data_IF_980809399503
#
_entry.id   IF_980809399503
#
_cell.length_a   1.000
_cell.length_b   1.000
_cell.length_c   1.000
_cell.angle_alpha   90.00
_cell.angle_beta   90.00
_cell.angle_gamma   90.00
#
_symmetry.space_group_name_H-M   'P 1'
#
loop_
_entity.id
_entity.type
_entity.pdbx_description
1 polymer ?
#
# COMPACT_ATOMS: atom_id res chain seq x y z
N UNK A 1 -11.85 8.74 0.38
CA UNK A 1 -11.09 10.05 0.56
C UNK A 1 -11.47 11.30 -0.94
N UNK A 2 -12.32 12.04 -0.55
CA UNK A 2 -12.86 12.97 -1.26
C UNK A 2 -11.63 14.13 -0.92
N UNK A 3 -10.99 15.08 -2.33
CA UNK A 3 -10.55 16.31 -1.76
C UNK A 3 -12.02 16.98 -1.44
N UNK A 4 -11.86 17.59 0.17
CA UNK A 4 -12.89 18.34 0.07
C UNK A 4 -13.39 19.84 -0.26
N UNK A 5 -12.86 19.67 -1.71
CA UNK A 5 -13.39 20.64 -2.98
C UNK A 5 -13.51 20.07 -4.20
N UNK A 6 -14.72 20.23 -4.76
CA UNK A 6 -14.79 19.22 -5.73
C UNK A 6 -14.20 20.27 -7.28
N UNK A 7 -13.79 19.36 -7.94
CA UNK A 7 -12.95 19.99 -9.08
C UNK A 7 -14.52 20.78 -10.34
N UNK A 8 -15.23 20.51 -10.11
CA UNK A 8 -16.96 20.43 -10.99
C UNK A 8 -17.24 21.85 -10.37
N UNK A 9 -16.98 22.46 -9.39
CA UNK A 9 -17.87 23.68 -8.59
C UNK A 9 -16.63 24.72 -9.37
N UNK A 10 -15.47 24.67 -10.01
CA UNK A 10 -14.05 25.96 -10.10
C UNK A 10 -14.34 25.29 -11.68
N UNK A 11 -14.82 24.25 -12.51
CA UNK A 11 -14.64 23.61 -13.79
C UNK A 11 -14.56 24.96 -14.97
N UNK A 12 -15.17 25.95 -14.83
CA UNK A 12 -15.54 26.91 -15.64
C UNK A 12 -14.45 28.02 -15.09
N UNK A 13 -13.99 28.45 -14.14
CA UNK A 13 -13.52 29.40 -13.47
C UNK A 13 -11.82 29.86 -14.57
N UNK A 14 -11.44 30.55 -15.27
CA UNK A 14 -10.76 30.82 -16.16
C UNK A 14 -9.25 31.34 -15.19
N UNK A 15 -8.29 30.68 -15.47
CA UNK A 15 -6.52 31.32 -14.42
C UNK A 15 -5.74 31.39 -15.64
N UNK A 16 -5.20 32.21 -15.50
CA UNK A 16 -3.91 32.53 -16.64
C UNK A 16 -3.23 31.44 -15.63
N UNK A 17 -2.14 31.08 -15.87
CA UNK A 17 -1.64 29.77 -16.20
C UNK A 17 -0.35 30.43 -15.71
N UNK A 18 0.73 29.49 -15.01
CA UNK A 18 1.96 30.56 -14.82
C UNK A 18 3.38 28.95 -14.54
N UNK A 19 4.16 28.72 -16.34
CA UNK A 19 5.25 28.21 -16.33
C UNK A 19 6.63 28.83 -16.00
N UNK A 20 7.60 28.02 -15.40
CA UNK A 20 8.50 29.21 -15.09
C UNK A 20 8.21 30.53 -13.91
N UNK A 21 6.92 30.52 -13.49
CA UNK A 21 6.87 31.66 -12.41
C UNK A 21 6.39 32.75 -14.13
N UNK A 22 6.27 32.33 -15.23
CA UNK A 22 5.94 33.52 -16.03
C UNK A 22 4.42 33.11 -16.55
N UNK A 23 3.68 34.48 -17.24
CA UNK A 23 2.70 33.99 -17.98
C UNK A 23 2.57 33.14 -19.19
N UNK A 24 1.37 32.37 -19.03
CA UNK A 24 1.08 31.23 -20.07
C UNK A 24 0.01 30.56 -20.66
N UNK A 25 -0.39 30.04 -21.23
CA UNK A 25 -1.34 30.11 -21.88
C UNK A 25 -2.92 29.59 -20.33
N UNK A 26 -3.79 29.85 -21.03
CA UNK A 26 -4.68 30.02 -19.58
C UNK A 26 -5.48 28.51 -19.28
N UNK A 27 -5.91 28.25 -18.47
CA UNK A 27 -6.52 26.84 -18.18
C UNK A 27 -7.68 27.11 -17.34
N UNK A 28 -8.16 26.40 -16.29
CA UNK A 28 -9.42 26.50 -14.98
C UNK A 28 -8.72 26.14 -14.07
N UNK A 29 -9.33 26.37 -13.27
CA UNK A 29 -9.09 26.30 -11.94
C UNK A 29 -9.58 24.90 -11.02
N UNK A 30 -10.60 24.24 -11.65
CA UNK A 30 -11.34 23.11 -11.93
C UNK A 30 -10.48 22.15 -12.58
N UNK A 31 -9.37 22.55 -13.79
CA UNK A 31 -8.44 21.59 -14.00
C UNK A 31 -7.54 21.76 -13.46
N UNK A 32 -7.10 22.24 -12.44
CA UNK A 32 -5.99 22.48 -12.13
C UNK A 32 -6.28 21.57 -10.54
N UNK A 33 -7.13 21.63 -10.32
CA UNK A 33 -7.81 20.63 -9.23
C UNK A 33 -7.81 19.05 -9.78
N UNK A 34 -8.65 19.05 -10.48
CA UNK A 34 -8.36 17.65 -11.24
C UNK A 34 -7.04 16.84 -11.53
N UNK A 35 -5.98 17.56 -11.78
CA UNK A 35 -4.77 17.18 -11.36
C UNK A 35 -4.08 16.98 -10.74
N UNK A 36 -4.59 17.20 -9.68
CA UNK A 36 -4.15 16.95 -8.44
C UNK A 36 -4.91 15.82 -7.27
N UNK A 37 -6.38 15.72 -8.12
CA UNK A 37 -6.81 14.68 -7.12
C UNK A 37 -6.57 13.09 -8.45
N UNK A 38 -6.69 13.30 -9.55
CA UNK A 38 -6.15 12.30 -9.83
C UNK A 38 -4.39 11.83 -9.50
N UNK A 39 -4.21 12.28 -9.35
CA UNK A 39 -2.48 12.15 -8.96
C UNK A 39 -2.62 11.01 -7.49
N UNK A 40 -3.67 11.97 -6.17
CA UNK A 40 -3.87 11.53 -5.45
C UNK A 40 -4.73 9.93 -4.98
N UNK A 41 -5.51 10.00 -6.18
CA UNK A 41 -6.30 8.26 -6.62
C UNK A 41 -5.26 7.41 -6.82
N UNK A 42 -4.43 7.82 -7.82
CA UNK A 42 -3.21 6.82 -8.06
C UNK A 42 -2.01 6.76 -7.06
N UNK A 43 -2.11 6.99 -6.11
CA UNK A 43 -1.53 6.86 -4.98
C UNK A 43 -2.35 5.89 -3.77
N UNK A 44 -3.27 5.99 -3.53
CA UNK A 44 -4.32 5.67 -3.21
C UNK A 44 -4.69 4.22 -3.64
N UNK A 45 -4.80 4.36 -4.54
CA UNK A 45 -5.22 2.71 -5.39
C UNK A 45 -3.98 1.98 -5.38
N UNK A 46 -2.51 2.42 -5.49
CA UNK A 46 -1.30 1.68 -4.99
C UNK A 46 -1.55 1.30 -3.40
N UNK A 47 -1.40 2.10 -2.86
CA UNK A 47 -1.78 2.31 -1.21
C UNK A 47 -2.69 0.91 -0.97
N UNK A 48 -3.74 1.19 -1.20
CA UNK A 48 -5.01 -0.10 -1.06
C UNK A 48 -4.52 -1.27 -1.46
N UNK A 49 -3.65 -1.73 -2.77
CA UNK A 49 -2.98 -2.71 -3.20
C UNK A 49 -1.88 -3.41 -2.54
N UNK A 50 -1.38 -2.23 -1.15
CA UNK A 50 -0.25 -3.07 -0.66
C UNK A 50 -1.04 -4.37 0.25
N UNK A 51 -0.23 -5.20 -0.26
CA UNK A 51 -0.25 -6.81 0.59
C UNK A 51 0.58 -6.64 1.88
N UNK A 52 -0.17 -6.43 3.03
CA UNK A 52 0.19 -6.68 4.49
C UNK A 52 0.33 -8.07 4.55
N UNK A 53 1.95 -8.35 4.60
CA UNK A 53 2.96 -9.78 4.81
C UNK A 53 2.69 -9.95 6.35
N UNK A 54 2.47 -11.55 6.70
CA UNK A 54 2.78 -11.97 7.92
C UNK A 54 3.29 -13.27 8.11
N UNK A 55 3.98 -13.40 9.47
CA UNK A 55 4.48 -14.77 9.21
C UNK A 55 4.37 -15.35 10.87
N UNK A 56 4.60 -16.78 10.78
CA UNK A 56 4.94 -17.27 12.09
C UNK A 56 5.54 -18.59 11.95
N UNK A 57 6.71 -18.55 12.26
CA UNK A 57 7.35 -20.00 11.95
C UNK A 57 9.36 -19.94 12.38
N UNK A 58 9.14 -19.70 13.55
CA UNK A 58 9.73 -19.58 15.20
C UNK A 58 11.45 -18.86 15.04
N UNK A 59 12.66 -19.37 15.33
CA UNK A 59 13.70 -18.40 15.49
C UNK A 59 14.29 -17.88 14.36
N UNK A 60 14.36 -18.79 13.43
CA UNK A 60 15.24 -18.71 12.20
C UNK A 60 14.18 -19.44 10.62
N UNK A 61 12.84 -19.61 11.55
CA UNK A 61 12.04 -19.60 9.70
C UNK A 61 11.81 -20.91 9.36
N UNK A 62 11.95 -22.25 10.30
CA UNK A 62 12.33 -23.55 9.84
C UNK A 62 11.23 -24.12 11.18
N UNK A 63 10.62 -23.38 11.68
CA UNK A 63 9.82 -24.08 12.69
C UNK A 63 10.91 -24.80 13.75
N UNK A 64 11.74 -24.79 13.92
CA UNK A 64 12.52 -26.16 14.74
C UNK A 64 11.98 -26.52 16.08
N UNK A 65 11.46 -25.59 17.13
CA UNK A 65 11.27 -25.65 18.09
C UNK A 65 9.78 -26.03 18.26
N UNK A 66 8.95 -25.76 17.46
CA UNK A 66 7.79 -26.50 17.41
C UNK A 66 7.69 -27.60 16.68
N UNK A 67 8.36 -28.23 15.80
CA UNK A 67 8.83 -29.53 15.39
C UNK A 67 9.19 -30.43 16.11
N UNK A 68 10.36 -29.77 17.20
CA UNK A 68 10.96 -30.51 18.41
C UNK A 68 9.68 -30.69 19.84
N UNK A 69 8.67 -30.21 19.94
CA UNK A 69 8.02 -30.51 20.92
C UNK A 69 6.44 -31.55 20.16
N UNK A 70 6.65 -31.40 19.36
CA UNK A 70 5.21 -31.43 18.63
C UNK A 70 5.64 -32.28 16.88
N UNK A 71 6.37 -33.33 16.84
CA UNK A 71 6.80 -33.82 15.28
C UNK A 71 5.46 -34.17 14.34
N UNK A 72 4.42 -34.55 15.00
CA UNK A 72 3.21 -35.04 14.23
C UNK A 72 2.83 -34.04 14.13
N UNK A 73 2.72 -32.58 14.06
CA UNK A 73 2.10 -31.60 13.84
C UNK A 73 2.27 -30.89 12.24
N UNK A 74 1.65 -30.47 11.79
CA UNK A 74 1.71 -29.65 9.99
C UNK A 74 2.31 -28.05 10.65
N UNK A 75 3.19 -27.58 10.81
CA UNK A 75 3.29 -26.07 11.45
C UNK A 75 3.62 -25.10 10.55
N UNK A 76 3.50 -25.61 9.20
CA UNK A 76 3.14 -25.04 8.15
C UNK A 76 2.05 -24.48 7.92
N UNK A 77 1.37 -25.71 7.53
CA UNK A 77 -0.14 -25.33 7.56
C UNK A 77 -0.75 -24.69 8.47
N UNK A 78 -0.27 -25.00 10.01
CA UNK A 78 -0.96 -24.50 10.83
C UNK A 78 -0.32 -22.52 11.08
N UNK A 79 0.45 -22.36 9.78
CA UNK A 79 0.61 -21.16 9.91
C UNK A 79 0.18 -20.30 9.23
N UNK A 80 0.24 -20.96 7.74
CA UNK A 80 -0.82 -20.20 7.06
C UNK A 80 -2.05 -19.83 7.29
N UNK A 81 -2.91 -21.09 8.02
CA UNK A 81 -4.48 -20.52 8.57
C UNK A 81 -3.98 -19.80 9.98
N UNK A 82 -3.48 -19.77 11.08
CA UNK A 82 -3.22 -18.89 11.79
C UNK A 82 -2.80 -17.21 11.39
N UNK A 83 -2.15 -17.03 10.43
CA UNK A 83 -1.94 -15.76 9.41
C UNK A 83 -2.90 -15.26 8.81
N UNK A 84 -3.57 -16.16 8.15
CA UNK A 84 -4.81 -16.25 7.23
C UNK A 84 -6.16 -15.66 7.89
N UNK A 85 -6.13 -16.15 9.40
CA UNK A 85 -7.28 -15.83 9.99
C UNK A 85 -6.96 -14.63 10.61
N UNK A 86 -6.33 -13.95 10.80
CA UNK A 86 -5.58 -12.65 11.54
C UNK A 86 -5.82 -11.41 9.85
N UNK A 87 -7.01 -12.23 8.88
CA UNK A 87 -6.84 -11.11 7.80
C UNK A 87 -5.74 -10.80 7.04
N UNK A 88 -4.44 -11.10 7.30
CA UNK A 88 -3.13 -11.10 6.96
C UNK A 88 -2.61 -11.65 5.83
N UNK A 89 -2.19 -11.56 4.56
CA UNK A 89 -1.72 -12.49 3.77
C UNK A 89 -0.06 -13.07 4.43
N UNK A 90 -0.05 -13.93 4.13
CA UNK A 90 0.35 -15.19 4.44
C UNK A 90 1.99 -15.09 4.14
N UNK A 91 3.56 -15.46 4.46
CA UNK A 91 4.80 -14.84 3.83
C UNK A 91 4.82 -16.80 4.71
N UNK A 92 5.27 -17.64 3.51
CA UNK A 92 6.26 -18.95 4.25
C UNK A 92 7.48 -18.91 4.69
N UNK A 93 8.06 -18.06 3.49
CA UNK A 93 9.82 -18.05 3.68
C UNK A 93 10.10 -16.50 4.50
N UNK A 94 10.64 -16.62 5.78
CA UNK A 94 11.38 -15.65 5.98
C UNK A 94 12.70 -15.83 7.21
N UNK A 95 13.52 -15.14 7.31
CA UNK A 95 14.03 -15.58 8.76
C UNK A 95 13.79 -15.23 9.72
N UNK A 96 14.52 -14.81 10.96
CA UNK A 96 14.27 -14.27 12.30
C UNK A 96 13.04 -13.15 12.06
N UNK A 97 12.85 -11.99 11.14
CA UNK A 97 12.16 -11.22 10.89
C UNK A 97 11.48 -11.27 9.60
N UNK A 98 10.21 -10.71 9.81
CA UNK A 98 9.80 -10.56 8.50
C UNK A 98 10.06 -9.77 7.64
N UNK A 99 10.24 -9.63 6.18
CA UNK A 99 11.08 -9.03 5.30
C UNK A 99 10.24 -7.90 4.40
N UNK A 100 11.10 -6.84 4.95
CA UNK A 100 10.22 -5.28 5.44
C UNK A 100 10.61 -4.91 3.78
N UNK A 101 9.93 -6.10 2.85
CA UNK A 101 9.75 -5.48 1.53
C UNK A 101 8.69 -4.28 1.12
N UNK A 102 8.09 -5.03 1.76
CA UNK A 102 6.42 -3.73 1.84
C UNK A 102 7.22 -2.22 2.08
N UNK A 103 7.97 -1.95 3.35
CA UNK A 103 8.10 -0.72 3.61
C UNK A 103 8.98 0.25 2.51
N UNK A 104 9.31 -0.36 1.44
CA UNK A 104 10.02 0.24 0.24
C UNK A 104 9.86 -0.06 -1.04
N UNK A 105 8.52 -0.44 -1.14
CA UNK A 105 7.84 -0.03 -2.55
C UNK A 105 7.33 0.95 -3.10
N UNK A 106 7.83 2.05 -2.73
CA UNK A 106 6.91 3.25 -2.67
C UNK A 106 7.61 4.32 -3.62
N UNK A 107 8.49 4.36 -4.16
CA UNK A 107 9.21 4.67 -4.98
C UNK A 107 9.43 4.53 -6.53
#
# INVERSE_FOLDING_TARGET
>A
MALKISPVQYRDIPLLSRTHGQPATPSTIGKEMANVAYRMERQYRQLNQVEILGKINGAVGNYNAHIAAYPEVDWHQFSEEFVTSLGIQWNPYTTQIETARLHCRTV
#
